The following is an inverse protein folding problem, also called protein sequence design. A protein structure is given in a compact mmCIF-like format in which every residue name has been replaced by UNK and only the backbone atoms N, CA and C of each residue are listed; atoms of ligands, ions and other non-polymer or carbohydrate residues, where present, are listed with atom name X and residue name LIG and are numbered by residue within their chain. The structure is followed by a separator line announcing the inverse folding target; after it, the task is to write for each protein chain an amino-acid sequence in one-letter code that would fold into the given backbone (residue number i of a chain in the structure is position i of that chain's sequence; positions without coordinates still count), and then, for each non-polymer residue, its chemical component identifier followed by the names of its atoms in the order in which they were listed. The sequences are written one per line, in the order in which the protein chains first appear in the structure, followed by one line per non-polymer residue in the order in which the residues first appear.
data_IF_460366752540
#
_entry.id   IF_460366752540
#
_cell.length_a   1.000
_cell.length_b   1.000
_cell.length_c   1.000
_cell.angle_alpha   90.00
_cell.angle_beta   90.00
_cell.angle_gamma   90.00
#
_symmetry.space_group_name_H-M   'P 1'
#
loop_
_entity.id
_entity.type
_entity.pdbx_description
1 polymer ?
#
# COMPACT_ATOMS: atom_id res chain seq x y z
N UNK A 1 -0.42 -7.68 -14.48
CA UNK A 1 -0.76 -6.05 -14.62
C UNK A 1 -1.73 -5.87 -13.40
N UNK A 2 -1.29 -4.90 -12.21
CA UNK A 2 -2.27 -4.58 -11.10
C UNK A 2 -2.76 -3.19 -11.62
N UNK A 3 -3.43 -3.00 -12.29
CA UNK A 3 -4.10 -1.44 -12.69
C UNK A 3 -4.35 -0.91 -11.41
N UNK A 4 -3.92 0.25 -10.77
CA UNK A 4 -5.01 0.97 -9.54
C UNK A 4 -6.11 1.67 -10.09
N UNK A 5 -6.92 0.90 -10.28
CA UNK A 5 -8.47 1.91 -9.90
C UNK A 5 -8.60 2.71 -8.65
N UNK A 6 -8.43 3.82 -9.30
CA UNK A 6 -8.66 5.33 -8.49
C UNK A 6 -9.99 6.13 -9.14
N UNK A 7 -11.33 5.33 -8.48
CA UNK A 7 -12.18 5.50 -8.85
C UNK A 7 -13.39 6.61 -7.62
N UNK A 8 -13.25 8.17 -7.70
CA UNK A 8 -13.86 8.55 -6.37
C UNK A 8 -15.34 9.09 -6.31
N UNK A 9 -15.89 8.43 -5.50
CA UNK A 9 -16.70 8.69 -5.28
C UNK A 9 -17.53 7.76 -3.22
N UNK A 10 -18.67 9.46 -2.85
CA UNK A 10 -17.80 9.49 -1.03
C UNK A 10 -18.13 7.83 -0.58
N UNK A 11 -19.20 6.77 -1.22
CA UNK A 11 -19.67 5.72 -0.73
C UNK A 11 -18.70 4.96 -1.22
N UNK A 12 -17.69 4.75 -2.62
CA UNK A 12 -17.21 3.58 -2.58
C UNK A 12 -15.81 3.96 -2.90
N UNK A 13 -15.33 4.78 -1.53
CA UNK A 13 -13.68 4.60 -0.95
C UNK A 13 -13.54 2.76 -0.42
N UNK A 14 -11.91 2.63 -0.65
CA UNK A 14 -11.33 1.64 -0.61
C UNK A 14 -10.47 0.98 -1.32
N UNK A 15 -9.49 -0.31 -0.27
CA UNK A 15 -8.85 -0.84 -0.98
C UNK A 15 -9.92 -2.37 -2.39
N UNK A 16 -9.67 -2.33 -3.66
CA UNK A 16 -10.22 -3.07 -4.61
C UNK A 16 -8.97 -4.45 -5.53
N UNK A 17 -9.58 -5.47 -5.85
CA UNK A 17 -8.47 -6.21 -6.29
C UNK A 17 -9.37 -7.22 -7.26
N UNK A 18 -8.61 -7.44 -8.10
CA UNK A 18 -9.16 -8.38 -9.39
C UNK A 18 -7.76 -9.32 -9.29
N UNK A 19 -8.40 -10.47 -10.08
CA UNK A 19 -7.65 -11.60 -10.51
C UNK A 19 -7.70 -11.46 -11.99
N UNK A 20 -8.59 -11.06 -12.51
CA UNK A 20 -8.61 -11.72 -14.08
C UNK A 20 -7.82 -10.45 -14.74
N UNK A 21 -7.18 -9.77 -14.42
CA UNK A 21 -6.22 -8.76 -15.06
C UNK A 21 -7.26 -7.61 -15.39
N UNK A 22 -7.71 -7.39 -14.43
CA UNK A 22 -9.09 -6.14 -13.65
C UNK A 22 -10.37 -6.41 -14.98
N UNK A 23 -10.60 -7.65 -15.51
CA UNK A 23 -12.19 -7.70 -15.84
C UNK A 23 -12.97 -7.63 -14.98
N UNK A 24 -13.13 -7.93 -13.67
CA UNK A 24 -13.84 -8.08 -12.17
C UNK A 24 -13.10 -7.06 -11.29
N UNK A 25 -13.71 -6.87 -10.19
CA UNK A 25 -12.59 -5.73 -9.17
C UNK A 25 -13.82 -6.25 -7.70
N UNK A 26 -13.11 -7.02 -6.81
CA UNK A 26 -14.11 -7.17 -5.60
C UNK A 26 -13.19 -6.04 -4.58
N UNK A 27 -13.93 -5.49 -3.65
CA UNK A 27 -14.11 -4.98 -2.75
C UNK A 27 -13.14 -5.49 -1.76
N UNK A 28 -11.99 -5.13 -1.31
CA UNK A 28 -11.19 -6.03 -0.07
C UNK A 28 -11.51 -5.56 1.62
N UNK A 29 -11.37 -3.79 1.70
CA UNK A 29 -11.45 -3.12 2.51
C UNK A 29 -11.93 -1.77 2.31
N UNK A 30 -12.64 -1.17 3.60
CA UNK A 30 -13.03 0.36 3.20
C UNK A 30 -11.47 1.08 3.61
N UNK A 31 -10.78 0.56 3.71
CA UNK A 31 -9.37 1.55 4.12
C UNK A 31 -8.62 2.39 3.28
N UNK A 32 -8.77 3.42 2.98
CA UNK A 32 -8.14 4.88 2.75
C UNK A 32 -7.89 6.25 3.09
N UNK A 33 -6.50 5.72 3.40
CA UNK A 33 -5.80 6.33 4.66
C UNK A 33 -5.64 8.29 3.98
N UNK A 34 -5.83 8.25 2.63
CA UNK A 34 -5.80 9.38 2.46
C UNK A 34 -6.45 9.23 0.76
N UNK A 35 -7.50 9.48 0.08
CA UNK A 35 -7.78 9.00 -1.34
C UNK A 35 -6.88 10.58 -2.03
N UNK A 36 -5.98 10.36 -3.28
CA UNK A 36 -5.49 11.17 -4.22
C UNK A 36 -4.31 11.37 -3.83
N UNK A 37 -3.65 11.78 -2.67
CA UNK A 37 -2.28 12.18 -2.50
C UNK A 37 -1.20 11.26 -2.12
N UNK A 38 -2.03 9.90 -1.29
CA UNK A 38 -1.15 8.87 -0.90
C UNK A 38 -1.60 7.95 -2.07
N UNK A 39 -2.64 7.31 -2.29
CA UNK A 39 -2.55 6.31 -2.95
C UNK A 39 -2.32 5.64 -3.76
N UNK A 40 -1.09 5.14 -3.25
CA UNK A 40 0.01 3.73 -3.69
C UNK A 40 -0.20 2.68 -2.92
N UNK A 41 -1.10 1.78 -3.55
CA UNK A 41 -0.69 0.38 -3.30
C UNK A 41 0.69 -0.28 -3.83
N UNK A 42 1.33 -1.04 -2.91
CA UNK A 42 2.64 -1.63 -3.50
C UNK A 42 2.14 -3.27 -2.95
N UNK A 43 2.99 -4.13 -3.76
CA UNK A 43 2.59 -5.48 -3.44
C UNK A 43 3.94 -5.82 -2.91
N UNK A 44 4.21 -7.14 -2.52
CA UNK A 44 5.53 -7.72 -1.99
C UNK A 44 5.83 -8.47 -3.30
N UNK A 45 6.65 -8.65 -3.85
CA UNK A 45 6.99 -9.22 -4.91
C UNK A 45 6.79 -10.59 -5.07
N UNK A 46 7.17 -11.40 -3.71
CA UNK A 46 7.44 -12.81 -3.05
C UNK A 46 6.46 -13.42 -2.70
N UNK A 47 5.34 -12.19 -1.92
CA UNK A 47 3.99 -12.61 -1.25
C UNK A 47 2.81 -11.57 -1.66
N UNK A 48 2.17 -12.47 -2.51
CA UNK A 48 0.89 -11.93 -3.43
C UNK A 48 -0.58 -11.00 -1.93
N UNK A 49 0.02 -11.97 -0.44
CA UNK A 49 -0.99 -11.45 0.48
C UNK A 49 -0.30 -10.07 1.32
N UNK A 50 0.68 -10.08 0.44
CA UNK A 50 1.66 -8.69 2.02
C UNK A 50 1.39 -7.80 1.10
N UNK A 51 0.54 -6.41 1.41
CA UNK A 51 0.28 -5.25 0.30
C UNK A 51 0.27 -4.07 1.37
N UNK A 52 0.50 -3.23 0.86
CA UNK A 52 1.54 -1.97 1.47
C UNK A 52 0.51 -0.72 0.55
N UNK A 53 0.14 0.21 1.85
CA UNK A 53 -0.94 1.50 1.60
C UNK A 53 -0.37 2.50 1.67
N UNK A 54 0.40 3.21 0.89
CA UNK A 54 0.84 4.38 1.99
C UNK A 54 0.15 5.87 2.32
N UNK A 55 0.40 6.76 3.16
CA UNK A 55 -0.15 7.06 4.21
C UNK A 55 0.51 8.64 4.56
N UNK A 56 -0.46 9.39 5.40
CA UNK A 56 0.32 9.91 6.52
C UNK A 56 1.11 9.10 7.64
N UNK A 57 0.65 7.84 7.48
CA UNK A 57 1.41 6.66 7.79
C UNK A 57 0.92 5.78 7.24
N UNK A 58 1.95 4.62 7.11
CA UNK A 58 1.71 3.44 5.90
C UNK A 58 1.05 2.68 6.92
N UNK A 59 0.25 1.68 6.07
CA UNK A 59 -0.41 0.51 6.22
C UNK A 59 -0.18 -0.68 5.43
N UNK A 60 0.13 -1.65 6.45
CA UNK A 60 0.31 -3.24 5.92
C UNK A 60 -1.52 -4.30 5.77
N UNK A 61 -1.19 -5.08 4.94
CA UNK A 61 -2.06 -6.19 4.70
C UNK A 61 -1.00 -7.16 5.13
N UNK A 62 -1.73 -8.28 5.73
CA UNK A 62 -1.00 -9.38 5.44
C UNK A 62 -1.95 -10.80 4.75
N UNK A 63 -3.06 -10.04 4.31
CA UNK A 63 -4.08 -10.99 3.93
C UNK A 63 -4.94 -11.09 3.09
N UNK A 64 -3.82 -10.72 1.99
CA UNK A 64 -4.21 -9.65 0.20
C UNK A 64 -5.46 -8.52 0.47
N UNK A 65 -5.06 -7.94 1.78
CA UNK A 65 -6.18 -6.40 1.38
C UNK A 65 -7.04 -6.87 2.36
N UNK A 66 -7.77 -7.72 2.62
CA UNK A 66 -9.20 -8.11 3.55
C UNK A 66 -8.93 -6.80 4.93
N UNK A 67 -8.21 -7.17 5.55
CA UNK A 67 -7.35 -6.07 6.87
C UNK A 67 -5.92 -5.18 6.55
N UNK A 68 -6.00 -4.12 7.49
CA UNK A 68 -5.02 -3.49 7.10
C UNK A 68 -4.50 -2.90 8.32
N UNK A 69 -3.32 -2.99 8.98
CA UNK A 69 -2.86 -2.68 10.34
C UNK A 69 -1.56 -1.20 9.62
N UNK A 70 -1.86 -0.25 10.66
CA UNK A 70 -0.92 1.00 10.62
C UNK A 70 0.53 0.71 10.84
N UNK A 71 1.76 0.72 10.46
CA UNK A 71 2.88 0.48 10.81
C UNK A 71 2.99 0.35 12.12
N UNK A 72 3.74 -0.11 12.52
CA UNK A 72 4.65 0.56 14.03
C UNK A 72 6.13 1.70 13.95
N UNK A 73 6.32 1.43 12.61
CA UNK A 73 7.63 2.79 12.36
C UNK A 73 7.12 4.08 12.63
N UNK A 74 7.07 4.28 14.10
CA UNK A 74 6.62 5.79 14.44
C UNK A 74 8.32 6.47 14.73
N UNK A 75 9.23 5.92 14.50
CA UNK A 75 10.26 6.61 14.78
C UNK A 75 11.00 7.53 13.46
N UNK A 76 10.91 7.03 12.87
CA UNK A 76 10.96 7.60 11.13
C UNK A 76 10.33 9.34 10.91
N UNK A 77 10.06 10.12 9.96
CA UNK A 77 9.29 10.98 9.24
C UNK A 77 8.23 10.66 8.80
N UNK A 78 6.82 10.67 9.36
CA UNK A 78 5.23 10.24 8.45
C UNK A 78 5.43 10.94 6.55
N UNK A 79 4.15 11.13 6.12
CA UNK A 79 3.83 11.34 4.76
C UNK A 79 4.60 10.47 3.83
N UNK A 80 4.21 8.92 3.87
CA UNK A 80 5.01 8.24 3.01
C UNK A 80 4.81 8.41 1.66
N UNK A 81 5.15 8.81 0.70
CA UNK A 81 4.87 9.81 -1.08
C UNK A 81 5.33 8.08 -2.03
N UNK A 82 6.76 7.64 -1.66
CA UNK A 82 7.02 6.43 -2.10
C UNK A 82 7.19 4.70 -1.53
N UNK A 83 7.40 4.00 -1.90
CA UNK A 83 7.87 3.29 -1.58
C UNK A 83 8.49 2.10 -2.55
N UNK A 84 9.28 1.72 -2.71
CA UNK A 84 10.21 0.87 -3.38
C UNK A 84 10.88 -0.92 -2.64
N UNK A 85 10.28 -1.82 -3.36
CA UNK A 85 10.86 -2.59 -2.71
C UNK A 85 11.37 -3.46 -3.34
N UNK A 86 12.73 -4.28 -2.99
CA UNK A 86 13.61 -4.94 -3.66
C UNK A 86 12.92 -6.42 -4.13
N UNK A 87 12.52 -7.12 -5.58
CA UNK A 87 12.26 -7.85 -5.99
C UNK A 87 12.61 -9.18 -5.25
N UNK A 88 13.99 -8.91 -5.08
CA UNK A 88 14.44 -10.26 -4.54
C UNK A 88 14.57 -10.59 -3.35
N UNK A 89 14.22 -9.71 -2.41
CA UNK A 89 14.38 -9.77 -0.73
C UNK A 89 13.81 -8.60 -0.43
N UNK A 90 12.19 -9.06 0.13
CA UNK A 90 11.46 -7.72 0.20
C UNK A 90 11.62 -7.45 1.81
N UNK A 91 12.75 -7.87 2.47
CA UNK A 91 13.06 -6.93 3.77
C UNK A 91 14.23 -5.96 3.44
N UNK A 92 14.00 -5.70 2.20
CA UNK A 92 14.85 -4.31 1.57
C UNK A 92 13.59 -3.28 0.72
N UNK A 93 14.06 -2.47 1.86
CA UNK A 93 13.06 -1.80 1.20
C UNK A 93 13.51 -0.31 1.28
N UNK A 94 12.95 0.95 0.47
CA UNK A 94 13.18 1.98 0.33
C UNK A 94 12.26 2.84 0.61
N UNK A 95 11.58 4.13 1.11
CA UNK A 95 11.07 4.65 1.11
C UNK A 95 11.10 6.06 1.50
N UNK A 96 10.36 7.32 0.88
CA UNK A 96 10.27 8.47 0.68
C UNK A 96 9.29 9.05 1.56
N UNK A 97 9.25 10.01 2.30
CA UNK A 97 8.34 10.81 3.09
C UNK A 97 8.73 12.53 2.84
N UNK A 98 8.71 13.24 3.29
CA UNK A 98 8.58 14.54 3.96
C UNK A 98 9.75 14.70 4.43
N UNK A 99 10.01 13.93 5.39
CA UNK A 99 11.48 14.02 6.00
C UNK A 99 12.68 13.58 5.48
N UNK A 100 12.43 13.40 4.19
CA UNK A 100 13.40 12.51 3.23
C UNK A 100 13.11 11.16 3.35
N UNK A 101 14.60 10.31 2.78
CA UNK A 101 14.14 8.73 2.10
C UNK A 101 15.17 8.38 3.38
N UNK A 102 14.36 7.23 3.68
CA UNK A 102 14.41 5.85 5.02
C UNK A 102 14.78 4.46 4.36
N UNK A 103 16.08 3.99 4.46
CA UNK A 103 16.31 2.32 4.43
C UNK A 103 15.28 1.45 5.41
N UNK A 104 14.63 0.84 4.93
CA UNK A 104 13.81 -0.50 5.88
C UNK A 104 14.69 -1.64 5.97
N UNK A 105 15.38 -2.45 6.75
CA UNK A 105 16.17 -3.45 6.96
C UNK A 105 15.42 -4.14 7.78
N UNK A 106 15.52 -5.51 7.78
CA UNK A 106 14.29 -6.52 8.83
C UNK A 106 15.21 -7.50 8.63
#
# INVERSE_FOLDING_TARGET
MLSTPSLEHSDWGGTYRSYDKGETWKKMSPTNPRPMYYSQIRIDPTNDQRLYVLGASWYTSDNGGKMYQASPFSRIHGDYHALWIDPQNPNHAITGSDGGISFQLR
#
